data_IF_262308433854
#
_entry.id   IF_262308433854
#
_cell.length_a   1.000
_cell.length_b   1.000
_cell.length_c   1.000
_cell.angle_alpha   90.00
_cell.angle_beta   90.00
_cell.angle_gamma   90.00
#
_symmetry.space_group_name_H-M   'P 1'
#
loop_
_entity.id
_entity.type
_entity.pdbx_description
1 polymer ?
#
# COMPACT_ATOMS: atom_id res chain seq x y z
N UNK A 1 -65.27 -34.87 33.13
CA UNK A 1 -63.88 -34.45 32.88
C UNK A 1 -62.57 -34.56 33.62
N UNK A 2 -63.05 -35.81 34.21
CA UNK A 2 -61.74 -36.67 34.75
C UNK A 2 -60.71 -37.70 34.20
N UNK A 3 -60.99 -37.96 32.85
CA UNK A 3 -60.33 -39.36 32.21
C UNK A 3 -59.51 -38.90 31.38
N UNK A 4 -59.36 -37.09 30.42
CA UNK A 4 -58.56 -36.86 29.60
C UNK A 4 -57.04 -35.97 30.13
N UNK A 5 -56.94 -36.13 31.73
CA UNK A 5 -56.05 -35.32 32.38
C UNK A 5 -54.91 -36.56 32.95
N UNK A 6 -55.27 -38.36 32.61
CA UNK A 6 -54.56 -39.18 32.87
C UNK A 6 -53.87 -39.69 31.59
N UNK A 7 -54.40 -39.43 30.57
CA UNK A 7 -53.85 -40.16 29.41
C UNK A 7 -52.40 -39.12 28.63
N UNK A 8 -52.23 -37.67 29.37
CA UNK A 8 -51.40 -36.96 29.06
C UNK A 8 -50.01 -37.47 30.24
N UNK A 9 -50.24 -37.95 31.07
CA UNK A 9 -48.75 -38.08 32.02
C UNK A 9 -47.93 -39.84 31.73
N UNK A 10 -48.93 -40.13 31.11
CA UNK A 10 -48.70 -41.83 30.66
C UNK A 10 -46.98 -41.39 29.56
N UNK A 11 -47.70 -40.42 28.53
CA UNK A 11 -47.31 -40.16 27.42
C UNK A 11 -45.87 -39.33 27.75
N UNK A 12 -45.87 -38.72 28.79
CA UNK A 12 -44.43 -38.12 29.12
C UNK A 12 -43.75 -39.05 29.51
N UNK A 13 -43.67 -39.98 30.32
CA UNK A 13 -42.77 -40.58 31.49
C UNK A 13 -42.11 -41.62 29.73
N UNK A 14 -42.68 -42.02 28.85
CA UNK A 14 -41.82 -42.93 27.96
C UNK A 14 -41.05 -42.58 27.21
N UNK A 15 -41.48 -40.87 26.69
CA UNK A 15 -39.81 -40.02 26.14
C UNK A 15 -38.61 -39.84 27.23
N UNK A 16 -38.91 -39.37 27.98
CA UNK A 16 -37.96 -39.65 28.70
C UNK A 16 -37.16 -41.10 29.00
N UNK A 17 -37.36 -42.22 28.46
CA UNK A 17 -36.43 -42.98 28.84
C UNK A 17 -35.66 -43.68 27.80
N UNK A 18 -36.22 -43.12 26.76
CA UNK A 18 -35.29 -43.43 25.27
C UNK A 18 -34.04 -42.40 24.96
N UNK A 19 -34.18 -41.24 26.05
CA UNK A 19 -32.79 -40.41 25.65
C UNK A 19 -31.57 -40.73 26.44
N UNK A 20 -31.73 -41.25 27.20
CA UNK A 20 -30.25 -42.26 28.28
C UNK A 20 -29.60 -43.34 27.64
N UNK A 21 -29.80 -43.60 26.67
CA UNK A 21 -29.43 -45.25 26.12
C UNK A 21 -28.57 -44.60 24.12
N UNK A 22 -27.94 -43.11 24.12
CA UNK A 22 -27.14 -42.94 22.59
C UNK A 22 -26.36 -42.34 23.45
N UNK A 23 -25.81 -42.31 24.07
CA UNK A 23 -24.45 -41.81 25.10
C UNK A 23 -23.11 -42.63 25.34
N UNK A 24 -23.35 -43.92 24.61
CA UNK A 24 -22.41 -44.68 25.45
C UNK A 24 -21.84 -45.74 23.95
N UNK A 25 -21.45 -45.23 22.66
CA UNK A 25 -21.20 -46.07 21.56
C UNK A 25 -20.37 -44.76 20.52
N UNK A 26 -19.83 -44.42 20.78
CA UNK A 26 -18.62 -43.98 19.41
C UNK A 26 -17.19 -43.39 20.23
N UNK A 27 -16.84 -44.54 20.55
CA UNK A 27 -15.31 -44.28 20.41
C UNK A 27 -14.38 -44.94 19.74
N UNK A 28 -14.72 -44.61 18.45
CA UNK A 28 -14.39 -44.99 17.01
C UNK A 28 -13.20 -44.50 16.49
N UNK A 29 -11.63 -44.87 16.90
CA UNK A 29 -10.82 -43.94 16.41
C UNK A 29 -10.86 -43.48 14.70
N UNK A 30 -11.26 -42.61 14.18
CA UNK A 30 -10.48 -42.29 13.16
C UNK A 30 -9.12 -40.80 13.59
N UNK A 31 -8.32 -41.78 13.15
CA UNK A 31 -6.81 -41.50 12.58
C UNK A 31 -7.10 -40.44 11.48
N UNK A 32 -7.36 -38.91 11.29
CA UNK A 32 -7.46 -38.49 10.09
C UNK A 32 -5.91 -37.40 10.42
N UNK A 33 -5.37 -38.44 9.41
CA UNK A 33 -4.09 -37.65 8.38
C UNK A 33 -4.91 -36.86 8.03
N UNK A 34 -4.08 -35.29 8.20
CA UNK A 34 -4.93 -33.90 7.81
C UNK A 34 -4.49 -32.70 8.40
N UNK A 35 -3.35 -32.38 8.10
CA UNK A 35 -2.88 -31.26 8.40
C UNK A 35 -2.60 -30.23 9.70
N UNK A 36 -1.05 -30.68 10.25
CA UNK A 36 -0.56 -30.04 11.30
C UNK A 36 -1.48 -28.42 11.47
N UNK A 37 -2.60 -28.24 11.94
CA UNK A 37 -3.38 -27.08 12.32
C UNK A 37 -2.72 -26.52 13.59
N UNK A 38 -1.64 -25.48 13.27
CA UNK A 38 -0.36 -24.53 14.60
C UNK A 38 -1.42 -24.49 15.51
N UNK A 39 -1.66 -25.20 16.65
CA UNK A 39 -1.95 -25.23 18.02
C UNK A 39 -0.73 -24.32 18.59
N UNK A 40 -0.99 -23.38 18.81
CA UNK A 40 0.16 -22.21 19.79
C UNK A 40 -0.13 -22.43 21.30
N UNK A 41 0.66 -23.17 21.27
CA UNK A 41 1.08 -23.04 22.89
C UNK A 41 0.90 -22.30 23.41
N UNK A 42 -0.29 -21.53 24.44
CA UNK A 42 -0.50 -20.02 25.02
C UNK A 42 0.56 -19.78 25.69
N UNK A 43 1.16 -18.49 25.55
CA UNK A 43 1.88 -18.04 26.34
C UNK A 43 3.46 -17.46 25.43
N UNK A 44 3.57 -17.63 24.33
CA UNK A 44 4.94 -17.21 23.63
C UNK A 44 4.33 -16.60 22.49
N UNK A 45 4.66 -15.12 22.56
CA UNK A 45 4.90 -14.19 21.67
C UNK A 45 5.70 -14.17 20.52
N UNK A 46 5.09 -14.59 19.36
CA UNK A 46 6.26 -14.54 18.27
C UNK A 46 6.42 -13.14 17.29
N UNK A 47 7.74 -12.65 17.25
CA UNK A 47 7.81 -11.63 16.36
C UNK A 47 7.64 -12.31 14.85
N UNK A 48 7.16 -11.35 14.22
CA UNK A 48 6.67 -12.28 13.01
C UNK A 48 7.72 -10.95 11.78
N UNK A 49 8.37 -11.80 11.32
CA UNK A 49 9.50 -11.01 10.16
C UNK A 49 9.02 -11.15 8.39
N UNK A 50 8.40 -10.71 8.03
CA UNK A 50 8.34 -10.56 6.25
C UNK A 50 10.12 -10.60 5.79
N UNK A 51 10.66 -11.55 5.03
CA UNK A 51 11.97 -11.15 4.40
C UNK A 51 11.53 -11.71 3.13
N UNK A 52 12.06 -10.22 2.28
CA UNK A 52 12.32 -10.81 0.62
C UNK A 52 13.69 -10.92 0.33
N UNK A 53 14.21 -11.99 -0.59
CA UNK A 53 15.41 -11.92 -0.65
C UNK A 53 15.80 -12.13 -2.36
N UNK A 54 17.05 -11.03 -2.62
CA UNK A 54 17.22 -10.95 -3.80
C UNK A 54 18.84 -11.13 -4.65
N UNK A 55 18.97 -11.70 -5.82
CA UNK A 55 20.08 -11.50 -5.99
C UNK A 55 20.63 -9.99 -6.77
N UNK A 56 22.03 -10.21 -6.97
CA UNK A 56 22.94 -9.24 -7.41
C UNK A 56 22.04 -8.50 -8.72
N UNK A 57 21.41 -9.25 -9.83
CA UNK A 57 20.50 -8.53 -10.42
C UNK A 57 19.10 -7.74 -9.96
N UNK A 58 19.09 -8.29 -8.76
CA UNK A 58 16.97 -8.04 -8.55
C UNK A 58 16.13 -8.32 -8.47
N UNK A 59 16.50 -9.90 -9.23
CA UNK A 59 15.84 -11.21 -9.58
C UNK A 59 15.66 -11.71 -7.84
N UNK A 60 13.96 -12.08 -7.06
CA UNK A 60 13.70 -13.06 -6.29
C UNK A 60 14.28 -14.49 -5.74
N UNK A 61 14.77 -14.61 -4.86
CA UNK A 61 15.60 -16.02 -4.95
C UNK A 61 14.56 -16.55 -3.81
N UNK A 62 13.74 -17.62 -4.74
CA UNK A 62 12.70 -18.77 -3.50
C UNK A 62 13.83 -20.18 -3.33
N UNK A 63 12.88 -21.02 -2.78
CA UNK A 63 13.40 -22.54 -2.34
C UNK A 63 14.53 -22.14 -0.93
N UNK A 64 15.14 -21.25 -0.82
CA UNK A 64 16.19 -21.19 0.74
C UNK A 64 14.98 -22.15 1.76
N UNK A 65 15.97 -22.18 2.87
CA UNK A 65 15.54 -23.29 3.97
C UNK A 65 15.65 -22.24 5.68
N UNK A 66 15.46 -22.31 5.95
CA UNK A 66 15.18 -21.73 7.76
C UNK A 66 16.72 -21.82 8.09
N UNK A 67 17.88 -23.43 7.60
CA UNK A 67 19.00 -22.84 7.91
C UNK A 67 19.69 -21.45 7.28
N UNK A 68 19.24 -21.14 6.12
CA UNK A 68 19.80 -20.12 5.09
C UNK A 68 19.75 -18.65 6.15
N UNK A 69 19.51 -18.28 6.93
CA UNK A 69 18.63 -17.46 7.60
C UNK A 69 19.52 -17.19 8.63
N UNK A 70 19.82 -15.82 9.30
CA UNK A 70 19.82 -15.44 10.52
C UNK A 70 19.32 -14.36 10.60
N UNK A 71 18.62 -14.44 12.10
CA UNK A 71 18.16 -13.16 12.69
C UNK A 71 18.81 -12.83 14.02
N UNK A 72 18.46 -11.58 14.33
CA UNK A 72 19.01 -10.80 15.55
C UNK A 72 17.86 -9.90 15.28
N UNK A 73 18.19 -9.54 17.24
CA UNK A 73 17.28 -8.46 17.53
C UNK A 73 18.09 -7.83 18.66
N UNK A 74 18.03 -6.47 18.32
CA UNK A 74 19.55 -5.83 19.28
C UNK A 74 20.75 -6.00 19.22
N UNK A 75 20.93 -6.85 17.93
CA UNK A 75 22.52 -7.12 17.62
C UNK A 75 22.37 -8.91 18.31
N UNK A 76 21.62 -9.15 19.19
CA UNK A 76 21.79 -10.73 19.74
C UNK A 76 20.84 -12.13 18.21
N UNK A 77 21.40 -12.72 18.50
CA UNK A 77 21.00 -13.77 17.41
C UNK A 77 19.99 -14.48 18.04
N UNK A 78 18.75 -14.55 17.42
CA UNK A 78 17.47 -15.25 17.73
C UNK A 78 17.14 -16.73 16.99
N UNK A 79 16.84 -17.52 18.09
CA UNK A 79 16.83 -18.88 17.28
C UNK A 79 15.42 -18.99 16.18
N UNK A 80 15.33 -19.07 15.13
CA UNK A 80 13.73 -19.46 14.09
C UNK A 80 13.36 -20.28 14.83
N UNK A 81 11.79 -19.97 15.19
CA UNK A 81 10.89 -20.48 16.14
C UNK A 81 10.07 -20.96 14.88
N UNK A 82 9.65 -20.40 13.67
CA UNK A 82 8.77 -20.52 12.39
C UNK A 82 9.11 -20.47 11.12
N UNK A 83 8.93 -20.96 10.43
CA UNK A 83 9.68 -20.45 8.96
C UNK A 83 8.70 -21.24 7.79
N UNK A 84 8.60 -20.27 6.65
CA UNK A 84 7.65 -21.07 5.88
C UNK A 84 8.17 -20.38 4.52
N UNK A 85 8.75 -21.06 3.65
CA UNK A 85 8.90 -20.34 2.16
C UNK A 85 7.43 -20.24 1.15
N UNK A 86 6.36 -21.01 1.43
CA UNK A 86 5.06 -20.58 0.73
C UNK A 86 4.49 -19.73 0.87
N UNK A 87 3.38 -19.53 -0.27
CA UNK A 87 2.86 -18.39 -0.46
C UNK A 87 1.42 -18.33 0.81
N UNK A 88 2.02 -17.25 1.76
CA UNK A 88 1.02 -17.27 2.61
C UNK A 88 0.12 -15.85 1.71
N UNK A 89 -1.13 -15.99 2.04
CA UNK A 89 -2.36 -15.28 1.82
C UNK A 89 -2.07 -13.85 2.42
N UNK A 90 -2.61 -12.76 2.01
CA UNK A 90 -2.12 -11.56 2.15
C UNK A 90 -3.48 -10.53 2.68
N UNK A 91 -3.95 -9.60 3.44
CA UNK A 91 -4.86 -8.90 3.52
C UNK A 91 -4.03 -7.68 3.23
N UNK A 92 -4.61 -7.14 2.30
CA UNK A 92 -4.28 -5.94 1.68
C UNK A 92 -4.99 -4.74 0.93
N UNK A 93 -4.41 -3.63 1.60
CA UNK A 93 -5.52 -2.20 1.39
C UNK A 93 -5.10 -1.80 -0.07
N UNK A 94 -5.64 -1.45 -0.90
CA UNK A 94 -5.28 -0.17 -1.75
C UNK A 94 -5.73 0.66 -1.55
N UNK A 95 -4.70 1.87 -1.84
CA UNK A 95 -5.06 3.25 -1.78
C UNK A 95 -4.40 3.84 -2.93
N UNK A 96 -5.73 4.45 -3.44
CA UNK A 96 -5.64 5.51 -4.69
C UNK A 96 -5.54 6.54 -4.36
N UNK A 97 -4.78 6.98 -5.19
CA UNK A 97 -4.47 8.71 -4.94
C UNK A 97 -5.63 9.35 -6.38
N UNK A 98 -6.25 10.50 -5.71
CA UNK A 98 -7.56 10.94 -6.76
C UNK A 98 -7.46 12.10 -6.54
N UNK A 99 -6.16 13.00 -6.06
CA UNK A 99 -6.14 14.65 -6.43
C UNK A 99 -6.15 15.17 -7.86
N UNK A 100 -5.96 16.59 -7.77
CA UNK A 100 -6.00 17.17 -8.64
C UNK A 100 -5.08 16.62 -9.79
N UNK A 101 -3.63 16.67 -9.48
CA UNK A 101 -2.46 15.94 -10.10
C UNK A 101 -2.82 14.63 -10.76
N UNK A 102 -3.53 14.05 -10.28
CA UNK A 102 -3.66 12.68 -10.95
C UNK A 102 -4.51 12.83 -12.77
N UNK A 103 -3.96 12.80 -13.65
CA UNK A 103 -4.54 13.20 -15.12
C UNK A 103 -5.51 12.36 -15.05
N UNK A 104 -6.30 12.63 -16.02
CA UNK A 104 -7.45 11.15 -16.57
C UNK A 104 -6.40 9.75 -17.38
N UNK A 105 -5.23 10.43 -17.55
CA UNK A 105 -4.41 9.30 -18.39
C UNK A 105 -4.15 8.57 -17.38
N UNK A 106 -3.17 9.34 -16.19
CA UNK A 106 -2.55 8.67 -14.84
C UNK A 106 -3.62 7.62 -14.12
N UNK A 107 -4.96 8.82 -13.86
CA UNK A 107 -6.00 7.25 -13.27
C UNK A 107 -6.26 6.20 -14.05
N UNK A 108 -6.92 6.28 -15.18
CA UNK A 108 -6.84 5.04 -16.12
C UNK A 108 -5.57 4.19 -16.09
N UNK A 109 -4.50 4.45 -16.08
CA UNK A 109 -3.42 3.84 -16.06
C UNK A 109 -3.57 2.78 -14.56
N UNK A 110 -3.49 4.06 -13.39
CA UNK A 110 -3.97 3.52 -11.82
C UNK A 110 -4.92 2.64 -11.98
N UNK A 111 -5.82 2.63 -12.52
CA UNK A 111 -7.23 1.44 -12.64
C UNK A 111 -6.89 0.38 -13.45
N UNK A 112 -6.02 0.42 -14.65
CA UNK A 112 -6.21 -0.77 -15.06
C UNK A 112 -4.58 -1.52 -14.39
N UNK A 113 -3.45 -0.80 -13.55
CA UNK A 113 -2.87 -1.90 -12.54
C UNK A 113 -3.18 -2.28 -11.27
N UNK A 114 -4.60 -1.66 -10.73
CA UNK A 114 -5.28 -2.45 -9.81
C UNK A 114 -6.39 -3.47 -10.48
N UNK A 115 -6.39 -3.57 -11.89
CA UNK A 115 -7.58 -4.54 -12.08
C UNK A 115 -6.78 -5.98 -12.39
N UNK A 116 -5.19 -5.53 -13.25
CA UNK A 116 -4.10 -6.17 -13.16
C UNK A 116 -4.12 -7.26 -12.08
N UNK A 117 -3.74 -6.18 -11.05
CA UNK A 117 -2.73 -6.74 -10.26
C UNK A 117 -4.46 -7.97 -9.26
N UNK A 118 -5.59 -7.11 -8.75
CA UNK A 118 -5.85 -8.14 -8.36
C UNK A 118 -6.79 -9.31 -9.09
N UNK A 119 -6.60 -9.03 -10.52
CA UNK A 119 -7.31 -10.31 -11.03
C UNK A 119 -6.39 -11.02 -11.69
N UNK A 120 -4.97 -10.73 -11.76
CA UNK A 120 -4.24 -11.68 -12.65
C UNK A 120 -2.70 -12.19 -11.34
N UNK A 121 -2.75 -11.22 -10.31
CA UNK A 121 -1.22 -11.52 -9.72
C UNK A 121 -2.13 -12.07 -8.11
N UNK A 122 -2.68 -12.00 -7.59
CA UNK A 122 -3.38 -12.18 -6.22
C UNK A 122 -4.45 -13.19 -6.47
N UNK A 123 -3.69 -14.52 -4.94
CA UNK A 123 -4.73 -15.27 -4.90
C UNK A 123 -5.49 -15.00 -4.40
N UNK A 124 -6.90 -16.61 -4.60
CA UNK A 124 -8.22 -16.38 -4.14
C UNK A 124 -8.58 -16.22 -2.74
N UNK A 125 -7.29 -16.54 -1.57
CA UNK A 125 -7.59 -16.51 -0.41
C UNK A 125 -7.05 -15.08 0.02
N UNK A 126 -6.46 -14.18 -0.54
CA UNK A 126 -6.31 -12.82 -0.31
C UNK A 126 -7.37 -12.46 -0.01
N UNK A 127 -7.54 -10.83 0.77
CA UNK A 127 -8.64 -10.20 0.94
C UNK A 127 -8.22 -8.85 0.58
N UNK A 128 -9.38 -8.18 0.39
CA UNK A 128 -8.89 -6.73 0.29
C UNK A 128 -9.54 -5.52 0.93
N UNK A 129 -9.05 -4.50 1.10
CA UNK A 129 -10.19 -3.23 1.13
C UNK A 129 -9.06 -1.72 0.39
N UNK A 130 -10.49 -1.47 -0.68
CA UNK A 130 -10.11 -0.34 -0.81
C UNK A 130 -10.33 1.04 -0.45
N UNK A 131 -9.79 2.10 -0.39
CA UNK A 131 -9.61 4.11 -0.04
C UNK A 131 -8.99 4.47 -1.11
N UNK A 132 -9.63 5.74 -1.38
CA UNK A 132 -9.76 6.79 -2.34
C UNK A 132 -8.79 7.48 -1.27
N UNK A 133 -7.88 8.62 -1.62
CA UNK A 133 -7.89 9.60 -0.96
C UNK A 133 -7.36 11.19 -1.78
N UNK A 134 -7.75 12.15 -1.44
CA UNK A 134 -7.45 13.64 -2.62
C UNK A 134 -7.29 14.66 -1.27
N UNK A 135 -8.02 15.33 -1.15
CA UNK A 135 -7.97 16.64 0.01
C UNK A 135 -8.24 15.37 1.82
N UNK A 136 -9.21 14.47 1.55
CA UNK A 136 -9.34 14.13 2.89
C UNK A 136 -9.14 12.25 2.53
N UNK A 137 -8.95 11.53 2.84
CA UNK A 137 -9.08 10.06 3.00
C UNK A 137 -10.55 9.46 3.06
N UNK A 138 -10.87 8.68 2.02
CA UNK A 138 -12.46 7.83 2.55
C UNK A 138 -12.48 6.67 1.81
N UNK A 139 -12.89 5.45 2.80
CA UNK A 139 -12.79 4.19 2.61
C UNK A 139 -14.06 3.79 1.91
N UNK A 140 -13.89 3.12 0.02
CA UNK A 140 -14.38 3.29 -0.39
C UNK A 140 -15.46 2.06 -0.08
N UNK A 141 -14.20 0.52 -0.09
CA UNK A 141 -14.75 -0.94 -0.10
C UNK A 141 -13.76 -1.77 1.05
N UNK A 142 -14.97 -1.88 2.30
CA UNK A 142 -14.20 -2.73 2.78
C UNK A 142 -13.94 -3.95 3.00
N UNK A 143 -13.40 -4.49 3.36
CA UNK A 143 -12.72 -6.05 3.63
C UNK A 143 -13.66 -7.12 3.15
N UNK A 144 -13.28 -7.60 1.73
CA UNK A 144 -13.82 -8.44 0.49
C UNK A 144 -12.91 -9.35 -0.17
N UNK A 145 -13.47 -10.57 -0.81
CA UNK A 145 -12.98 -11.16 -1.41
C UNK A 145 -13.36 -11.31 -2.99
N UNK A 146 -14.36 -10.45 -3.19
CA UNK A 146 -14.69 -9.79 -4.30
C UNK A 146 -14.24 -9.07 -5.37
N UNK A 147 -12.92 -9.16 -6.45
CA UNK A 147 -12.48 -8.28 -6.78
C UNK A 147 -13.16 -7.23 -7.48
N UNK A 148 -14.41 -7.91 -7.90
CA UNK A 148 -15.29 -6.87 -8.79
C UNK A 148 -15.98 -5.64 -7.97
N UNK A 149 -16.09 -5.90 -6.41
CA UNK A 149 -16.28 -4.77 -5.58
C UNK A 149 -14.92 -4.15 -5.57
N UNK A 150 -14.08 -4.52 -5.45
CA UNK A 150 -13.36 -3.35 -5.79
C UNK A 150 -12.46 -2.80 -7.21
N UNK A 151 -12.84 -3.33 -8.09
CA UNK A 151 -12.74 -2.76 -9.55
C UNK A 151 -14.18 -1.70 -10.06
N UNK A 152 -15.18 -1.82 -9.33
CA UNK A 152 -16.14 -1.14 -9.42
C UNK A 152 -15.62 0.01 -8.72
N UNK A 153 -15.39 -0.08 -7.37
CA UNK A 153 -15.38 1.14 -6.48
C UNK A 153 -14.17 2.03 -6.91
N UNK A 154 -12.93 1.40 -7.73
CA UNK A 154 -11.85 2.13 -8.02
C UNK A 154 -12.38 2.67 -9.32
N UNK A 155 -13.23 2.70 -10.38
CA UNK A 155 -14.19 2.77 -11.40
C UNK A 155 -14.70 3.93 -11.63
N UNK A 156 -15.56 3.77 -9.82
CA UNK A 156 -16.16 5.09 -9.71
C UNK A 156 -15.90 6.41 -9.26
N UNK A 157 -14.34 6.72 -8.51
CA UNK A 157 -13.54 7.82 -8.31
C UNK A 157 -13.36 8.97 -9.33
N UNK A 158 -12.87 10.41 -8.86
CA UNK A 158 -12.93 10.75 -9.74
C UNK A 158 -11.82 11.81 -9.05
N UNK A 159 -10.89 12.37 -10.02
CA UNK A 159 -9.68 13.15 -9.66
C UNK A 159 -10.08 14.76 -9.47
N UNK A 160 -9.67 14.77 -8.10
CA UNK A 160 -10.20 16.47 -7.62
C UNK A 160 -9.75 16.62 -6.12
N UNK A 161 -9.32 18.34 -6.16
CA UNK A 161 -8.52 18.27 -4.68
C UNK A 161 -7.16 18.22 -4.16
N UNK A 162 -6.69 18.86 -3.33
CA UNK A 162 -5.49 18.51 -2.71
C UNK A 162 -5.36 17.06 -2.52
N UNK A 163 -4.12 16.47 -1.69
CA UNK A 163 -3.68 14.99 -1.61
C UNK A 163 -2.77 14.88 -0.18
N UNK A 164 -3.95 14.47 0.48
CA UNK A 164 -3.69 13.68 1.98
C UNK A 164 -3.76 12.07 2.10
N UNK A 165 -2.07 12.11 1.38
CA UNK A 165 -1.48 10.64 1.51
C UNK A 165 -0.81 10.04 2.68
N UNK A 166 -0.37 10.75 3.63
CA UNK A 166 0.28 10.33 5.07
C UNK A 166 -1.32 10.35 5.51
N UNK A 167 -2.17 11.15 6.04
CA UNK A 167 -3.27 10.72 6.59
C UNK A 167 -4.05 9.64 5.87
N UNK A 168 -4.22 9.33 5.16
CA UNK A 168 -4.73 8.04 4.27
C UNK A 168 -4.06 6.33 4.52
N UNK A 169 -2.25 6.79 4.61
CA UNK A 169 -1.96 5.69 5.27
C UNK A 169 -2.02 5.52 6.07
N UNK A 170 -1.81 6.78 7.34
CA UNK A 170 -2.32 6.45 8.78
C UNK A 170 -4.10 5.88 9.25
N UNK A 171 -5.05 6.43 8.38
CA UNK A 171 -6.26 5.62 8.44
C UNK A 171 -6.28 4.26 8.15
N UNK A 172 -5.46 3.92 7.12
CA UNK A 172 -5.55 2.53 6.69
C UNK A 172 -4.52 1.72 7.68
N UNK A 173 -3.40 2.02 8.08
CA UNK A 173 -2.86 1.53 9.25
C UNK A 173 -3.85 0.51 9.71
N UNK A 174 -4.50 0.62 10.64
CA UNK A 174 -5.55 0.03 12.08
C UNK A 174 -6.19 -0.88 11.15
N UNK A 175 -6.92 -0.50 9.99
CA UNK A 175 -7.79 -1.33 9.06
C UNK A 175 -6.62 -2.22 8.75
N UNK A 176 -5.73 -2.24 8.13
CA UNK A 176 -4.70 -3.29 7.72
C UNK A 176 -4.55 -4.26 8.52
N UNK A 177 -4.42 -3.58 9.97
CA UNK A 177 -4.29 -4.65 11.19
C UNK A 177 -4.99 -5.54 11.47
N UNK A 178 -6.52 -5.28 11.24
CA UNK A 178 -7.03 -5.83 11.59
C UNK A 178 -7.68 -7.19 10.16
N UNK A 179 -7.14 -7.43 9.29
CA UNK A 179 -7.02 -7.97 8.36
C UNK A 179 -6.58 -9.35 8.82
N UNK A 180 -7.89 -10.35 8.60
CA UNK A 180 -7.53 -11.69 8.73
C UNK A 180 -5.92 -12.62 8.75
N UNK A 181 -5.71 -12.45 7.52
CA UNK A 181 -4.26 -13.26 6.94
C UNK A 181 -3.25 -12.43 7.81
N UNK A 182 -2.17 -13.25 8.37
CA UNK A 182 -1.28 -12.83 9.07
C UNK A 182 -0.09 -12.22 8.08
N UNK A 183 -0.50 -12.10 6.68
CA UNK A 183 0.17 -11.31 6.25
C UNK A 183 -0.44 -9.75 5.79
N UNK A 184 -0.19 -8.68 6.28
CA UNK A 184 -0.72 -7.12 6.12
C UNK A 184 0.08 -6.40 5.25
N UNK A 185 -0.54 -6.06 4.34
CA UNK A 185 -0.04 -5.17 3.26
C UNK A 185 -1.15 -3.62 3.19
N UNK A 186 -0.42 -2.56 2.63
CA UNK A 186 -0.80 -1.55 2.16
C UNK A 186 -0.18 -1.26 0.91
N UNK A 187 -0.97 -1.56 -0.30
CA UNK A 187 -0.37 -0.91 -1.55
C UNK A 187 -0.94 0.82 -1.80
N UNK A 188 -0.19 1.90 -1.92
CA UNK A 188 -0.33 3.42 -1.98
C UNK A 188 -0.14 3.40 -3.35
N UNK A 189 -1.19 3.85 -4.12
CA UNK A 189 -0.63 4.25 -5.69
C UNK A 189 -0.81 6.02 -5.79
N UNK A 190 0.20 6.43 -6.31
CA UNK A 190 -0.14 8.59 -6.00
C UNK A 190 1.32 9.08 -6.72
N UNK A 191 1.29 9.67 -7.37
CA UNK A 191 2.54 10.48 -7.79
C UNK A 191 3.60 10.90 -6.80
N UNK A 192 2.71 11.05 -4.92
CA UNK A 192 4.02 11.21 -4.54
C UNK A 192 3.99 12.82 -3.39
N UNK A 193 3.06 13.12 -4.23
CA UNK A 193 3.48 14.79 -3.73
C UNK A 193 1.87 14.86 -2.51
N UNK A 194 2.37 15.02 -0.82
CA UNK A 194 1.52 15.31 0.15
C UNK A 194 1.17 16.64 -0.02
N UNK A 195 0.19 17.49 -0.04
CA UNK A 195 -0.20 18.71 -0.32
C UNK A 195 -1.30 18.89 1.06
N UNK A 196 -1.97 18.17 1.79
CA UNK A 196 -2.98 18.21 2.62
C UNK A 196 -2.76 17.95 4.19
N UNK A 197 -2.37 16.76 4.13
CA UNK A 197 -1.98 15.82 5.40
C UNK A 197 -1.97 16.80 6.30
N UNK A 198 -1.93 16.19 7.69
CA UNK A 198 -2.16 16.75 8.74
C UNK A 198 -1.80 15.91 9.58
N UNK A 199 -1.19 14.53 8.77
CA UNK A 199 -0.16 13.89 9.93
C UNK A 199 1.27 14.55 9.07
N UNK A 200 2.13 14.44 10.07
CA UNK A 200 3.74 14.53 9.81
C UNK A 200 4.21 13.29 8.92
N UNK A 201 5.47 13.10 7.90
CA UNK A 201 6.02 11.92 8.04
C UNK A 201 6.39 11.32 8.59
N UNK A 202 7.31 12.45 10.03
CA UNK A 202 7.59 11.52 11.27
C UNK A 202 6.63 10.54 11.92
N UNK A 203 5.31 11.31 12.28
CA UNK A 203 4.48 10.71 12.40
C UNK A 203 3.83 9.27 12.21
N UNK A 204 3.46 9.30 10.81
CA UNK A 204 3.61 8.46 9.65
C UNK A 204 4.71 7.28 10.15
N UNK A 205 5.99 7.71 9.95
CA UNK A 205 6.56 6.70 10.08
C UNK A 205 6.94 5.87 11.56
N UNK A 206 6.66 6.58 12.39
CA UNK A 206 6.39 6.11 13.80
C UNK A 206 5.13 5.29 13.87
N UNK A 207 3.83 5.54 13.11
CA UNK A 207 2.88 4.43 13.09
C UNK A 207 3.08 3.21 11.84
N UNK A 208 3.50 3.52 11.33
CA UNK A 208 4.13 2.44 10.30
C UNK A 208 5.15 1.43 10.91
N UNK A 209 6.37 2.06 12.22
CA UNK A 209 7.08 1.48 12.58
C UNK A 209 6.44 0.49 13.92
N UNK A 210 5.07 0.96 14.40
CA UNK A 210 4.45 -0.05 15.77
C UNK A 210 3.43 -0.50 15.00
N UNK A 211 3.17 -0.58 13.65
CA UNK A 211 2.25 -1.58 12.83
C UNK A 211 2.94 -2.79 12.40
N UNK A 212 2.25 -4.05 12.40
CA UNK A 212 3.02 -4.68 11.50
C UNK A 212 2.62 -4.92 9.85
N UNK A 213 2.53 -3.76 9.30
CA UNK A 213 1.64 -3.81 8.35
C UNK A 213 2.94 -3.11 7.31
N UNK A 214 3.17 -4.20 6.04
CA UNK A 214 3.96 -3.83 4.70
C UNK A 214 3.58 -2.96 4.25
N UNK A 215 3.93 -2.04 3.98
CA UNK A 215 3.57 -0.43 3.25
C UNK A 215 4.33 -0.51 1.84
N UNK A 216 3.42 -0.69 0.64
CA UNK A 216 4.22 -0.43 -0.93
C UNK A 216 3.56 0.73 -1.55
N UNK A 217 4.44 1.65 -2.44
CA UNK A 217 4.05 2.56 -3.07
C UNK A 217 4.70 2.13 -4.91
N UNK A 218 3.69 2.41 -5.16
CA UNK A 218 3.60 2.57 -7.18
C UNK A 218 3.48 4.01 -7.21
N UNK A 219 4.44 4.74 -7.49
CA UNK A 219 4.30 5.72 -8.04
C UNK A 219 4.12 6.02 -9.72
N UNK A 220 2.97 6.53 -9.70
CA UNK A 220 2.76 6.87 -11.15
C UNK A 220 3.10 8.12 -11.92
N UNK A 221 4.24 8.37 -12.91
CA UNK A 221 4.21 9.30 -13.41
C UNK A 221 3.57 10.12 -14.43
N UNK A 222 3.60 11.05 -14.57
CA UNK A 222 2.68 11.26 -16.26
C UNK A 222 4.18 10.99 -17.50
N UNK A 223 3.68 10.73 -18.88
CA UNK A 223 4.56 10.76 -19.91
C UNK A 223 5.28 11.86 -19.78
N UNK A 224 6.25 12.30 -20.18
CA UNK A 224 7.25 13.63 -20.86
C UNK A 224 6.87 13.41 -22.13
N UNK A 225 5.55 13.29 -22.33
CA UNK A 225 4.95 14.14 -23.61
C UNK A 225 5.63 15.45 -23.55
N UNK A 226 6.99 15.20 -24.28
CA UNK A 226 7.86 16.53 -24.61
C UNK A 226 6.99 16.88 -25.54
N UNK A 227 5.95 18.10 -25.57
CA UNK A 227 5.93 18.85 -26.68
C UNK A 227 7.16 19.04 -27.45
N UNK A 228 7.27 18.51 -28.15
CA UNK A 228 8.53 18.34 -29.38
C UNK A 228 7.67 20.40 -30.12
N UNK A 229 7.40 20.92 -29.49
CA UNK A 229 6.90 22.33 -29.93
C UNK A 229 8.01 22.40 -31.19
N UNK A 230 7.73 22.12 -32.63
CA UNK A 230 8.80 22.38 -33.74
C UNK A 230 9.26 23.65 -33.32
N UNK A 231 10.53 23.72 -33.38
CA UNK A 231 11.49 25.48 -33.10
C UNK A 231 10.29 25.72 -34.52
N UNK A 232 9.36 27.19 -34.45
CA UNK A 232 9.29 27.43 -35.78
C UNK A 232 10.11 28.23 -36.28
N UNK A 233 11.24 28.09 -37.12
CA UNK A 233 11.82 28.71 -38.01
C UNK A 233 11.91 29.46 -37.92
N UNK A 234 12.54 30.59 -37.17
CA UNK A 234 12.70 32.23 -37.57
C UNK A 234 12.41 32.41 -38.97
N UNK A 235 11.60 32.79 -38.46
CA UNK A 235 11.17 33.72 -40.39
C UNK A 235 12.22 34.63 -40.46
N UNK A 236 13.13 34.75 -41.64
CA UNK A 236 13.57 35.71 -41.95
C UNK A 236 13.13 37.52 -41.51
N UNK A 237 14.00 37.97 -40.58
CA UNK A 237 13.77 38.87 -39.96
C UNK A 237 14.24 39.96 -41.10
N UNK A 238 13.06 40.56 -42.42
CA UNK A 238 13.22 41.71 -42.61
C UNK A 238 13.24 42.79 -41.87
N UNK A 239 14.39 43.61 -42.44
CA UNK A 239 15.22 44.93 -41.61
C UNK A 239 13.83 46.12 -42.14
N UNK A 240 13.06 46.60 -41.26
CA UNK A 240 12.26 47.51 -41.48
C UNK A 240 13.28 48.56 -41.35
N UNK A 241 12.65 49.72 -42.52
CA UNK A 241 13.78 50.44 -42.75
C UNK A 241 12.90 51.46 -41.75
N UNK A 242 13.48 52.53 -40.64
CA UNK A 242 13.50 53.66 -39.98
C UNK A 242 13.62 54.37 -40.70
N UNK A 243 12.32 55.59 -41.14
CA UNK A 243 12.98 56.38 -41.54
C UNK A 243 13.37 57.69 -41.09
N UNK A 244 14.95 58.23 -40.89
CA UNK A 244 15.36 59.02 -40.35
C UNK A 244 15.05 60.47 -41.05
N UNK A 245 13.25 60.53 -40.08
CA UNK A 245 12.60 62.27 -40.52
C UNK A 245 13.11 63.02 -39.17
N UNK A 246 13.67 63.96 -39.72
CA UNK A 246 13.74 65.12 -38.80
C UNK A 246 12.97 66.19 -38.88
N UNK A 247 12.36 65.58 -38.23
CA UNK A 247 10.68 66.78 -38.03
C UNK A 247 10.63 67.37 -36.62
N UNK A 248 11.26 68.82 -36.73
CA UNK A 248 10.67 69.81 -35.66
C UNK A 248 9.59 70.12 -35.66
N UNK A 249 9.12 69.88 -34.34
CA UNK A 249 7.67 69.96 -34.08
C UNK A 249 7.92 71.08 -33.19
N UNK A 250 7.28 72.58 -33.44
CA UNK A 250 6.88 73.72 -32.47
C UNK A 250 6.02 73.17 -30.97
N UNK A 251 6.29 73.08 -29.92
CA UNK A 251 5.62 73.18 -28.80
C UNK A 251 3.96 73.30 -28.48
N UNK A 252 3.53 72.14 -28.32
CA UNK A 252 2.67 72.22 -27.31
C UNK A 252 2.80 71.42 -26.07
N UNK A 253 2.00 72.19 -25.10
CA UNK A 253 1.89 71.35 -24.32
C UNK A 253 1.03 70.92 -23.56
N UNK A 254 0.71 69.76 -23.36
CA UNK A 254 -0.46 69.02 -23.07
C UNK A 254 -0.14 68.71 -21.58
N UNK A 255 -1.09 69.37 -20.54
CA UNK A 255 -1.30 69.02 -19.44
C UNK A 255 -2.13 67.48 -19.28
N UNK A 256 -1.85 67.01 -18.33
CA UNK A 256 -2.90 65.46 -17.85
C UNK A 256 -2.08 64.39 -18.31
N UNK A 257 -0.83 63.93 -17.53
CA UNK A 257 -0.61 62.63 -18.19
C UNK A 257 -1.88 61.42 -16.37
N UNK A 258 -2.54 60.83 -16.95
CA UNK A 258 -3.02 60.06 -15.70
C UNK A 258 -2.37 58.90 -15.24
N UNK A 259 -1.79 58.78 -14.07
CA UNK A 259 -0.85 57.63 -14.12
C UNK A 259 -1.75 56.58 -14.10
N UNK A 260 -2.76 56.19 -14.71
CA UNK A 260 -3.16 54.69 -14.78
C UNK A 260 -1.98 53.34 -14.81
N UNK A 261 -1.76 53.45 -13.20
CA UNK A 261 -0.60 52.31 -12.44
C UNK A 261 -1.81 51.24 -13.17
N UNK A 262 -1.15 50.64 -13.94
CA UNK A 262 -1.48 49.00 -14.73
C UNK A 262 -0.64 48.12 -13.17
N UNK A 263 -1.17 47.51 -12.21
CA UNK A 263 -0.35 46.35 -11.68
C UNK A 263 0.18 45.78 -12.66
N UNK A 264 1.28 45.49 -12.56
CA UNK A 264 2.25 44.23 -13.59
C UNK A 264 1.66 43.14 -13.72
N UNK A 265 0.80 42.72 -14.22
CA UNK A 265 -0.16 41.56 -14.78
C UNK A 265 1.33 40.50 -15.32
N UNK A 266 1.70 40.13 -14.51
CA UNK A 266 2.56 39.72 -14.85
C UNK A 266 3.50 38.48 -13.68
N UNK A 267 2.10 37.74 -12.93
CA UNK A 267 2.01 36.96 -12.21
C UNK A 267 2.18 35.78 -12.80
N UNK A 268 3.30 35.72 -14.02
CA UNK A 268 3.08 34.34 -14.50
C UNK A 268 3.46 33.28 -13.41
N UNK A 269 1.42 32.92 -13.28
CA UNK A 269 1.79 31.53 -12.28
C UNK A 269 2.56 30.34 -13.16
N UNK A 270 3.57 30.61 -12.49
CA UNK A 270 4.36 29.01 -12.62
C UNK A 270 3.44 27.47 -12.18
N UNK A 271 2.59 27.28 -13.29
CA UNK A 271 1.47 26.26 -13.19
C UNK A 271 2.81 25.33 -13.82
N UNK A 272 3.88 24.84 -13.42
CA UNK A 272 4.30 24.42 -13.64
C UNK A 272 5.22 23.99 -12.46
N UNK A 273 3.85 23.06 -11.71
CA UNK A 273 4.19 21.74 -10.73
C UNK A 273 4.95 20.98 -11.43
N UNK A 274 6.20 20.29 -10.93
CA UNK A 274 6.81 19.37 -11.20
C UNK A 274 5.79 18.42 -11.60
N UNK A 275 5.14 18.04 -12.20
CA UNK A 275 4.75 16.67 -13.16
C UNK A 275 5.04 14.96 -12.30
N UNK A 276 6.33 15.35 -11.97
CA UNK A 276 7.15 14.40 -12.09
C UNK A 276 6.96 13.55 -10.37
N UNK A 277 7.03 12.17 -10.72
CA UNK A 277 6.71 11.56 -9.07
C UNK A 277 8.00 11.51 -8.05
N UNK A 278 6.94 12.30 -6.82
CA UNK A 278 7.89 12.67 -5.76
C UNK A 278 8.52 10.86 -5.00
N UNK A 279 9.51 10.68 -6.04
CA UNK A 279 9.76 9.10 -5.42
C UNK A 279 10.56 9.12 -4.02
N UNK A 280 11.24 10.77 -3.42
CA UNK A 280 11.81 10.86 -2.05
C UNK A 280 10.74 10.54 -1.48
N UNK A 281 9.45 11.66 -1.42
CA UNK A 281 8.12 10.94 -0.39
C UNK A 281 8.27 9.54 0.00
N UNK A 282 7.46 9.04 -1.46
CA UNK A 282 7.58 7.36 -1.45
C UNK A 282 8.39 6.61 -1.00
N UNK A 283 9.68 6.70 -0.82
CA UNK A 283 10.77 6.06 -0.35
C UNK A 283 10.79 6.34 1.19
N UNK A 284 10.58 7.67 1.79
CA UNK A 284 10.47 7.75 2.94
C UNK A 284 9.80 6.42 3.90
N UNK A 285 8.60 6.29 2.92
CA UNK A 285 7.33 5.60 3.85
C UNK A 285 7.20 4.02 4.06
N UNK A 286 8.25 3.51 2.83
CA UNK A 286 8.41 1.95 2.27
C UNK A 286 9.65 1.68 3.07
N UNK A 287 11.05 2.72 3.26
CA UNK A 287 12.21 1.88 3.80
C UNK A 287 12.01 1.89 5.19
N UNK A 288 11.13 1.83 6.03
CA UNK A 288 11.00 1.77 7.37
C UNK A 288 10.41 0.20 7.78
N UNK A 289 9.70 -0.32 6.52
CA UNK A 289 9.19 -1.29 6.51
C UNK A 289 9.99 -2.57 5.73
N UNK A 290 11.10 -2.03 5.43
CA UNK A 290 11.89 -2.80 4.15
C UNK A 290 11.19 -3.06 3.18
N UNK A 291 9.79 -2.61 2.42
CA UNK A 291 9.50 -2.79 1.18
C UNK A 291 9.83 -2.00 0.27
N UNK A 292 8.81 -1.76 -0.94
CA UNK A 292 9.70 -1.42 -2.62
C UNK A 292 8.61 -0.58 -2.65
N UNK A 293 9.46 0.39 -2.74
CA UNK A 293 8.67 1.78 -4.47
C UNK A 293 9.26 1.24 -6.05
N UNK A 294 8.21 1.08 -6.20
CA UNK A 294 7.96 1.21 -7.39
C UNK A 294 7.75 2.24 -8.45
N UNK A 295 8.98 2.78 -9.63
CA UNK A 295 8.08 4.23 -10.17
C UNK A 295 7.62 3.71 -11.50
N UNK A 296 6.66 4.26 -11.94
CA UNK A 296 6.11 3.72 -13.30
C UNK A 296 6.48 4.90 -14.17
N UNK A 297 7.11 5.24 -15.05
CA UNK A 297 7.76 6.28 -15.53
C UNK A 297 7.22 5.89 -17.22
N UNK A 298 5.85 6.31 -17.55
CA UNK A 298 5.09 5.86 -18.74
C UNK A 298 4.04 4.71 -18.22
N UNK A 299 3.27 4.42 -19.46
CA UNK A 299 1.75 3.57 -19.29
C UNK A 299 2.41 2.27 -19.94
N UNK A 300 3.79 2.14 -20.43
CA UNK A 300 4.24 0.89 -21.00
C UNK A 300 4.47 -0.56 -19.36
N UNK A 301 5.26 0.67 -18.66
CA UNK A 301 6.12 0.06 -17.40
C UNK A 301 5.14 -0.75 -16.55
N UNK A 302 3.78 -0.23 -16.31
CA UNK A 302 2.63 -0.02 -15.23
C UNK A 302 2.96 -1.93 -15.32
N UNK A 303 2.38 -2.27 -16.01
CA UNK A 303 2.64 -4.13 -15.67
C UNK A 303 3.69 -4.30 -15.04
N UNK A 304 5.08 -4.01 -15.62
CA UNK A 304 6.22 -4.79 -15.31
C UNK A 304 6.04 -4.56 -13.49
N UNK A 305 6.03 -2.91 -13.11
CA UNK A 305 6.13 -2.29 -12.08
C UNK A 305 4.81 -3.27 -10.92
N UNK A 306 4.15 -3.70 -11.31
CA UNK A 306 2.53 -4.28 -11.10
C UNK A 306 3.24 -6.14 -10.68
N UNK A 307 3.60 -6.47 -11.76
CA UNK A 307 4.30 -7.55 -11.40
C UNK A 307 5.29 -7.89 -10.70
N UNK A 308 6.56 -6.95 -10.34
CA UNK A 308 7.39 -6.76 -9.38
C UNK A 308 6.86 -7.15 -7.79
N UNK A 309 5.99 -6.35 -7.57
CA UNK A 309 5.01 -6.34 -6.39
C UNK A 309 4.17 -7.40 -6.45
N UNK A 310 3.77 -8.17 -7.21
CA UNK A 310 3.27 -9.28 -6.77
C UNK A 310 4.25 -10.29 -6.66
N UNK A 311 5.20 -10.71 -7.33
CA UNK A 311 6.42 -11.26 -7.02
C UNK A 311 6.87 -11.16 -6.00
N UNK A 312 7.04 -10.49 -5.45
CA UNK A 312 7.63 -9.73 -4.08
C UNK A 312 6.80 -10.67 -3.12
N UNK A 313 5.30 -10.15 -3.17
CA UNK A 313 4.18 -10.22 -2.31
C UNK A 313 3.97 -11.90 -2.04
N UNK A 314 4.51 -12.50 -3.25
CA UNK A 314 4.28 -14.07 -3.27
C UNK A 314 5.86 -15.28 -2.57
N UNK A 315 6.60 -14.41 -3.15
CA UNK A 315 7.95 -14.78 -2.74
C UNK A 315 8.69 -14.62 -1.42
N UNK A 316 7.71 -14.05 -0.82
CA UNK A 316 8.48 -13.78 0.74
C UNK A 316 8.41 -14.90 1.41
N UNK A 317 9.55 -14.58 2.45
CA UNK A 317 10.10 -15.43 3.18
C UNK A 317 9.07 -15.06 4.81
N UNK A 318 8.77 -16.40 5.39
CA UNK A 318 7.36 -16.09 6.73
C UNK A 318 8.15 -16.47 7.64
N UNK A 319 8.98 -15.77 8.47
CA UNK A 319 10.27 -15.93 9.78
C UNK A 319 9.31 -15.59 11.52
N UNK A 320 9.67 -16.61 12.11
CA UNK A 320 9.16 -15.94 13.23
C UNK A 320 9.69 -16.31 14.34
N UNK A 321 10.03 -15.73 15.12
CA UNK A 321 10.91 -16.40 16.07
C UNK A 321 9.84 -15.34 17.92
N UNK A 322 11.24 -15.90 19.33
CA UNK A 322 10.50 -15.38 20.14
C UNK A 322 11.50 -14.68 20.90
N UNK A 323 10.70 -13.26 21.06
CA UNK A 323 11.35 -12.21 21.91
C UNK A 323 11.77 -12.60 23.16
N UNK A 324 11.00 -13.29 23.65
CA UNK A 324 11.55 -14.08 25.39
C UNK A 324 10.27 -13.09 26.03
N UNK A 325 8.86 -12.71 25.66
CA UNK A 325 7.71 -12.18 26.14
C UNK A 325 8.40 -10.25 26.37
N UNK A 326 8.78 -10.23 25.79
CA UNK A 326 9.15 -8.68 26.46
C UNK A 326 8.14 -7.66 26.04
N UNK A 327 7.61 -7.15 26.68
CA UNK A 327 6.62 -6.01 26.67
C UNK A 327 6.84 -4.41 27.35
N UNK A 328 7.95 -4.11 26.81
CA UNK A 328 8.67 -2.98 27.61
C UNK A 328 8.31 -1.47 26.90
N UNK A 329 7.75 -1.30 25.86
CA UNK A 329 7.03 -0.18 25.11
C UNK A 329 8.29 0.41 23.83
N UNK A 330 9.37 -0.19 23.80
CA UNK A 330 10.45 0.44 23.25
C UNK A 330 10.51 -0.24 21.70
N UNK A 331 11.53 0.40 21.12
CA UNK A 331 11.76 -0.15 19.43
C UNK A 331 12.71 -0.95 20.04
N UNK A 332 12.77 -1.99 19.40
CA UNK A 332 13.73 -3.31 19.01
C UNK A 332 14.22 -3.54 17.65
N UNK A 333 15.49 -3.34 17.00
CA UNK A 333 16.32 -3.36 15.90
C UNK A 333 16.00 -4.37 15.23
N UNK A 334 15.51 -5.01 13.89
CA UNK A 334 15.72 -6.39 13.75
C UNK A 334 15.94 -6.55 12.17
N UNK A 335 17.47 -7.01 12.77
CA UNK A 335 18.48 -7.40 11.06
C UNK A 335 17.75 -9.01 10.70
N UNK A 336 17.81 -9.14 9.60
CA UNK A 336 17.64 -10.86 9.04
C UNK A 336 18.78 -10.66 7.93
N UNK A 337 20.18 -11.03 7.90
CA UNK A 337 21.05 -11.88 7.06
C UNK A 337 20.69 -12.95 6.21
N UNK A 338 21.23 -13.77 5.22
CA UNK A 338 21.23 -15.12 4.62
C UNK A 338 22.73 -15.27 4.73
N UNK A 339 23.80 -16.62 4.83
CA UNK A 339 24.62 -17.42 4.42
C UNK A 339 25.33 -16.66 3.08
N UNK A 340 24.69 -16.47 2.14
CA UNK A 340 24.99 -16.86 0.76
C UNK A 340 25.33 -14.68 0.45
N UNK A 341 26.27 -14.62 0.88
CA UNK A 341 27.07 -12.85 0.92
C UNK A 341 26.76 -12.02 -1.18
N UNK A 342 26.01 -13.04 -1.85
CA UNK A 342 25.72 -12.69 -2.78
C UNK A 342 24.40 -12.73 -3.37
N UNK A 343 24.03 -12.63 -1.86
CA UNK A 343 21.95 -12.09 -1.70
C UNK A 343 21.69 -11.14 -1.30
N UNK A 344 21.08 -10.18 -1.26
CA UNK A 344 20.39 -9.03 -0.41
C UNK A 344 18.75 -9.56 0.48
N UNK A 345 19.17 -9.25 1.58
CA UNK A 345 18.04 -9.66 2.03
C UNK A 345 17.15 -8.10 2.83
N UNK A 346 15.92 -8.14 2.22
CA UNK A 346 14.86 -6.70 2.92
C UNK A 346 14.01 -7.12 3.48
N UNK A 347 13.83 -7.08 4.79
CA UNK A 347 13.27 -7.03 5.62
C UNK A 347 12.96 -6.05 7.10
N UNK A 348 11.68 -5.88 7.82
CA UNK A 348 11.45 -4.69 8.44
C UNK A 348 12.59 -4.59 9.83
N UNK A 349 12.92 -3.35 9.43
CA UNK A 349 13.91 -2.80 10.57
C UNK A 349 13.96 -3.17 11.87
N UNK A 350 12.59 -3.30 12.58
CA UNK A 350 12.48 -3.52 14.06
C UNK A 350 10.55 -3.32 14.50
N UNK A 351 10.76 -3.61 15.16
CA UNK A 351 8.97 -3.34 15.98
C UNK A 351 8.97 -2.66 17.31
N UNK A 352 7.85 -1.89 18.16
CA UNK A 352 7.59 -1.59 19.18
C UNK A 352 7.26 -2.96 20.29
N UNK A 353 7.37 -3.15 20.74
CA UNK A 353 7.31 -4.59 22.00
C UNK A 353 6.16 -3.99 22.98
N UNK A 354 5.07 -4.47 22.82
CA UNK A 354 3.79 -3.48 23.36
C UNK A 354 3.00 -4.90 24.00
#
# INVERSE_FOLDING_TARGET
MRSIRLRFAALAAVMAAAVTSLAAQSQGTAQSQGGDAFRFKSGVELVNVTATVSDDNGHFVSGLTKDDFNVFEDGEQQEIAQFSNERVPVSLGILLDTSGSMTPEKMSSARNAIDRFIYDLLGKDDELFFMQFASVPDLLQGWTFDRRAISRAAGQVTAAGGTAMYDAIAQALPIAADGRNQKKAILVISDGNDTNSRTSVSQLRSLIRESEVMVYALGVDGDDVSTYTPRQPSGPRFPIPIPRGRGRFPGGRFPFSPQIGFPPIGGVWNRGGNEHVNENALRSITDDTGDRTEIVRGFGDLGAATQRLADELSMQYYIGYNNGGKKDGKWHAIKVDVRNRHLTVRARKGYVAS
#
